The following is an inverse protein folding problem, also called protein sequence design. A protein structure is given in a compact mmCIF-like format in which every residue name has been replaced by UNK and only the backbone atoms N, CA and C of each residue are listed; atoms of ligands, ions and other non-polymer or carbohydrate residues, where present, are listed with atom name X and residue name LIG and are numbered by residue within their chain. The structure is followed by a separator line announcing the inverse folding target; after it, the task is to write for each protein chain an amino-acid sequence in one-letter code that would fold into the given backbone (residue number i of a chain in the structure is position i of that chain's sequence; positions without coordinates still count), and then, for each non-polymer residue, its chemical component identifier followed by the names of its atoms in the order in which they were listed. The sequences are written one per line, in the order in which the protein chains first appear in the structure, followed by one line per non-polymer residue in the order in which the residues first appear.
data_IF_854845683366
#
_entry.id   IF_854845683366
#
_cell.length_a   1.000
_cell.length_b   1.000
_cell.length_c   1.000
_cell.angle_alpha   90.00
_cell.angle_beta   90.00
_cell.angle_gamma   90.00
#
_symmetry.space_group_name_H-M   'P 1'
#
loop_
_entity.id
_entity.type
_entity.pdbx_description
1 polymer ?
#
# COMPACT_ATOMS: atom_id res chain seq x y z
N UNK A 1 0.76 10.92 23.73
CA UNK A 1 0.83 12.02 22.47
C UNK A 1 1.78 10.94 21.80
N UNK A 2 2.24 9.90 21.86
CA UNK A 2 2.66 9.02 20.60
C UNK A 2 1.78 8.46 19.63
N UNK A 3 0.70 8.07 20.33
CA UNK A 3 -0.54 6.89 19.58
C UNK A 3 -1.26 7.66 18.96
N UNK A 4 -1.57 8.77 19.01
CA UNK A 4 -2.49 9.72 17.99
C UNK A 4 -1.78 9.66 17.03
N UNK A 5 -0.34 9.70 16.47
CA UNK A 5 0.48 10.59 15.36
C UNK A 5 0.09 9.62 14.39
N UNK A 6 0.22 8.40 14.78
CA UNK A 6 0.11 7.77 13.07
C UNK A 6 -1.26 7.43 13.12
N UNK A 7 -2.16 7.62 13.63
CA UNK A 7 -4.31 8.09 13.18
C UNK A 7 -3.84 9.41 12.48
N UNK A 8 -3.10 10.01 12.75
CA UNK A 8 -3.26 11.72 12.25
C UNK A 8 -2.41 11.78 11.02
N UNK A 9 -1.52 10.96 10.58
CA UNK A 9 -0.67 10.80 9.40
C UNK A 9 -1.83 9.87 8.22
N UNK A 10 -2.37 8.70 8.90
CA UNK A 10 -3.13 8.15 7.90
C UNK A 10 -4.53 8.95 7.26
N UNK A 11 -5.04 10.04 8.38
CA UNK A 11 -5.51 10.54 7.65
C UNK A 11 -5.44 11.59 6.68
N UNK A 12 -4.11 12.17 7.26
CA UNK A 12 -3.02 12.93 5.97
C UNK A 12 -2.78 12.59 4.79
N UNK A 13 -2.54 11.24 5.34
CA UNK A 13 -2.35 10.35 3.71
C UNK A 13 -3.85 10.20 2.98
N UNK A 14 -4.79 9.72 3.70
CA UNK A 14 -5.84 9.42 2.86
C UNK A 14 -6.58 10.68 2.57
N UNK A 15 -6.06 11.75 3.17
CA UNK A 15 -6.23 13.78 2.41
C UNK A 15 -5.91 13.32 1.55
N UNK A 16 -4.43 13.28 1.24
CA UNK A 16 -3.65 13.57 0.16
C UNK A 16 -4.10 12.31 -1.08
N UNK A 17 -4.42 11.25 -0.67
CA UNK A 17 -4.77 10.49 -1.64
C UNK A 17 -6.33 11.21 -2.12
N UNK A 18 -6.99 11.67 -2.02
CA UNK A 18 -8.15 12.02 -2.06
C UNK A 18 -8.11 13.43 -3.16
N UNK A 19 -7.15 14.40 -2.44
CA UNK A 19 -6.91 15.67 -3.04
C UNK A 19 -6.00 15.28 -4.27
N UNK A 20 -4.82 14.39 -4.43
CA UNK A 20 -4.12 14.14 -5.66
C UNK A 20 -4.80 13.38 -6.58
N UNK A 21 -5.45 12.09 -6.09
CA UNK A 21 -6.48 11.15 -6.61
C UNK A 21 -6.73 11.87 -8.13
N UNK A 22 -7.31 12.88 -8.18
CA UNK A 22 -7.83 13.05 -9.05
C UNK A 22 -6.90 14.15 -10.38
N UNK A 23 -5.99 14.62 -9.91
CA UNK A 23 -5.01 15.16 -10.96
C UNK A 23 -3.74 13.96 -11.04
N UNK A 24 -4.07 12.80 -10.50
CA UNK A 24 -2.85 12.14 -11.03
C UNK A 24 -3.28 10.81 -11.38
N UNK A 25 -4.93 10.70 -11.91
CA UNK A 25 -5.32 9.84 -12.45
C UNK A 25 -4.83 10.04 -13.85
N UNK A 26 -4.59 8.92 -14.62
CA UNK A 26 -3.73 8.55 -15.78
C UNK A 26 -4.38 7.23 -16.17
N UNK A 27 -5.19 7.41 -17.42
CA UNK A 27 -5.71 6.36 -17.93
C UNK A 27 -7.13 5.81 -17.04
N UNK A 28 -7.37 6.56 -16.01
CA UNK A 28 -8.23 5.75 -14.93
C UNK A 28 -7.29 4.75 -13.83
N UNK A 29 -6.42 4.79 -14.00
CA UNK A 29 -5.46 4.33 -12.70
C UNK A 29 -4.32 5.60 -11.76
N UNK A 30 -5.01 5.42 -10.71
CA UNK A 30 -4.44 6.00 -9.46
C UNK A 30 -3.48 5.65 -8.92
N UNK A 31 -2.10 5.81 -8.38
CA UNK A 31 -1.01 5.51 -7.23
C UNK A 31 -1.87 4.87 -6.16
N UNK A 32 -1.50 4.04 -5.35
CA UNK A 32 -2.58 3.80 -4.16
C UNK A 32 -1.65 4.17 -2.87
N UNK A 33 -1.90 5.51 -2.61
CA UNK A 33 -1.39 6.40 -1.47
C UNK A 33 -1.39 5.85 0.20
N UNK A 34 -2.29 5.27 0.19
CA UNK A 34 -3.23 4.83 1.13
C UNK A 34 -2.38 3.39 1.91
N UNK A 35 -1.91 2.51 0.26
CA UNK A 35 -1.02 1.39 0.70
C UNK A 35 0.48 1.66 0.98
N UNK A 36 1.17 2.94 0.48
CA UNK A 36 2.42 3.34 0.53
C UNK A 36 2.46 3.34 2.60
N UNK A 37 1.58 4.34 2.77
CA UNK A 37 0.98 4.86 4.03
C UNK A 37 1.31 3.81 4.72
N UNK A 38 0.91 2.71 4.43
CA UNK A 38 0.38 1.29 5.54
C UNK A 38 1.23 0.67 5.39
N UNK A 39 2.26 0.99 4.72
CA UNK A 39 3.78 0.15 4.38
C UNK A 39 4.39 0.95 5.64
N UNK A 40 4.59 2.10 5.48
CA UNK A 40 5.39 3.02 6.43
C UNK A 40 5.15 2.94 7.86
N UNK A 41 3.61 2.78 7.73
CA UNK A 41 3.23 2.54 9.43
C UNK A 41 3.19 1.23 10.24
N UNK A 42 3.60 0.19 9.27
CA UNK A 42 3.43 -1.42 9.46
C UNK A 42 5.52 -1.36 9.77
N UNK A 43 5.72 -0.87 9.05
CA UNK A 43 7.46 -0.86 9.34
C UNK A 43 7.85 -0.39 10.77
N UNK A 44 7.18 0.76 10.93
CA UNK A 44 7.35 1.74 11.90
C UNK A 44 6.68 1.25 13.59
N UNK A 45 5.20 0.61 13.17
CA UNK A 45 4.56 0.55 14.41
C UNK A 45 3.97 -1.09 14.68
N UNK A 46 4.47 -1.81 13.77
CA UNK A 46 4.79 -3.52 13.75
C UNK A 46 3.60 -3.80 12.81
N UNK A 47 2.88 -4.76 13.22
CA UNK A 47 2.10 -5.34 12.06
C UNK A 47 0.84 -5.47 12.81
N UNK A 48 0.23 -5.16 13.88
CA UNK A 48 -1.43 -4.91 14.79
C UNK A 48 -1.03 -3.20 14.33
N UNK A 49 -0.87 -2.33 13.86
CA UNK A 49 -0.83 -1.14 13.76
C UNK A 49 -1.23 -1.02 12.22
N UNK A 50 -0.30 -1.81 11.28
CA UNK A 50 -0.63 -2.74 10.03
C UNK A 50 -1.99 -2.95 9.78
N UNK A 51 -2.58 -4.08 10.23
CA UNK A 51 -3.95 -4.46 10.41
C UNK A 51 -5.18 -3.21 10.48
N UNK A 52 -4.56 -2.73 11.56
CA UNK A 52 -5.49 -1.55 11.91
C UNK A 52 -6.01 -0.57 10.76
N UNK A 53 -4.75 0.24 10.64
CA UNK A 53 -4.62 1.41 9.38
C UNK A 53 -5.30 0.39 8.42
N UNK A 54 -4.74 -0.70 7.77
CA UNK A 54 -5.35 -1.15 6.62
C UNK A 54 -6.38 -1.31 6.34
N UNK A 55 -7.15 -1.83 7.07
CA UNK A 55 -8.23 -2.42 6.99
C UNK A 55 -9.37 -0.94 7.58
N UNK A 56 -9.23 0.33 8.37
CA UNK A 56 -9.93 1.15 8.31
C UNK A 56 -9.53 2.03 7.43
N UNK A 57 -8.52 2.31 7.35
CA UNK A 57 -8.31 3.33 5.87
C UNK A 57 -8.85 2.76 4.13
N UNK A 58 -8.85 1.29 3.70
CA UNK A 58 -9.08 0.41 2.79
C UNK A 58 -10.49 0.46 2.94
N UNK A 59 -11.79 0.37 4.29
CA UNK A 59 -13.13 0.62 3.95
C UNK A 59 -13.12 1.77 3.78
N UNK A 60 -12.56 3.12 4.10
CA UNK A 60 -12.53 4.27 3.92
C UNK A 60 -12.90 4.47 2.32
N UNK A 61 -11.91 3.90 1.68
CA UNK A 61 -11.38 4.10 -0.08
C UNK A 61 -12.55 2.78 -0.78
N UNK A 62 -13.41 1.91 -0.11
CA UNK A 62 -13.95 0.94 -0.44
C UNK A 62 -15.44 2.10 -0.67
N UNK A 63 -15.57 3.02 0.55
CA UNK A 63 -17.22 3.44 0.46
C UNK A 63 -16.97 4.73 -0.18
N UNK A 64 -15.77 5.80 -0.80
CA UNK A 64 -15.34 6.28 -1.78
C UNK A 64 -15.59 5.81 -3.03
N UNK A 65 -15.07 4.65 -3.35
CA UNK A 65 -14.47 4.32 -4.48
C UNK A 65 -15.96 3.49 -5.51
N UNK A 66 -16.43 4.29 -6.26
CA UNK A 66 -17.78 3.70 -6.84
C UNK A 66 -17.29 2.77 -7.58
N UNK A 67 -17.45 1.50 -7.60
CA UNK A 67 -17.27 0.20 -8.73
C UNK A 67 -15.95 -0.70 -8.23
N UNK A 68 -15.43 -0.75 -7.00
CA UNK A 68 -14.83 -1.70 -6.80
C UNK A 68 -15.51 -2.67 -5.70
N UNK A 69 -14.94 -3.96 -5.76
CA UNK A 69 -15.64 -4.83 -5.05
C UNK A 69 -15.86 -4.63 -3.14
N UNK A 70 -16.84 -4.06 -2.54
CA UNK A 70 -16.44 -3.66 -1.22
C UNK A 70 -15.96 -4.57 -0.43
N UNK A 71 -14.94 -4.61 0.24
CA UNK A 71 -14.60 -5.62 1.56
C UNK A 71 -13.02 -5.70 0.98
N UNK A 72 -13.07 -5.36 -0.47
CA UNK A 72 -11.61 -6.11 -1.26
C UNK A 72 -10.06 -4.86 -0.56
N UNK A 73 -10.32 -3.64 -0.53
CA UNK A 73 -9.23 -3.06 -0.20
C UNK A 73 -9.45 -3.18 0.99
N UNK A 74 -9.79 -3.16 2.07
CA UNK A 74 -9.87 -3.32 3.79
C UNK A 74 -8.94 -4.49 4.00
N UNK A 75 -9.14 -5.85 3.05
CA UNK A 75 -8.73 -7.04 3.20
C UNK A 75 -7.51 -7.30 2.64
N UNK A 76 -7.31 -6.59 1.58
CA UNK A 76 -5.77 -6.92 1.13
C UNK A 76 -5.01 -5.88 1.61
N UNK A 77 -4.82 -4.67 2.15
CA UNK A 77 -4.21 -3.48 2.63
C UNK A 77 -3.94 -4.20 3.96
N UNK A 78 -4.88 -4.83 5.17
CA UNK A 78 -4.89 -5.39 5.78
C UNK A 78 -3.78 -6.60 6.35
N UNK A 79 -3.73 -7.22 4.97
CA UNK A 79 -2.84 -8.65 4.98
C UNK A 79 -1.50 -8.03 4.58
N UNK A 80 -1.40 -6.82 3.86
CA UNK A 80 0.08 -6.29 3.40
C UNK A 80 0.86 -5.26 4.70
N UNK A 81 -0.34 -5.22 5.27
CA UNK A 81 0.18 -4.12 6.75
C UNK A 81 0.72 -4.92 7.63
N UNK A 82 0.12 -6.30 7.63
CA UNK A 82 0.34 -7.51 8.61
C UNK A 82 1.93 -8.02 8.21
N UNK A 83 1.80 -8.15 7.00
CA UNK A 83 3.25 -9.17 6.74
C UNK A 83 4.35 -7.74 6.31
N UNK A 84 3.95 -6.74 6.22
CA UNK A 84 5.35 -5.99 6.29
C UNK A 84 5.58 -5.38 7.68
N UNK A 85 4.89 -5.76 8.58
CA UNK A 85 4.65 -5.26 9.45
C UNK A 85 5.73 -6.56 10.71
N UNK A 86 5.68 -7.47 9.80
CA UNK A 86 7.08 -8.60 10.46
C UNK A 86 8.35 -8.36 9.78
N UNK A 87 8.23 -7.60 9.20
CA UNK A 87 9.77 -6.28 8.64
C UNK A 87 10.23 -5.85 9.25
N UNK A 88 9.58 -5.12 10.62
CA UNK A 88 9.88 -4.21 11.43
C UNK A 88 11.52 -4.65 12.22
N UNK A 89 12.39 -3.94 12.04
CA UNK A 89 13.37 -3.89 12.68
C UNK A 89 14.42 -5.51 12.35
N UNK A 90 13.95 -5.99 11.24
CA UNK A 90 14.31 -6.89 10.47
C UNK A 90 15.89 -6.49 9.26
N UNK A 91 15.43 -5.15 9.06
CA UNK A 91 16.85 -4.91 7.93
C UNK A 91 18.31 -4.97 8.66
N UNK A 92 18.66 -4.83 9.80
CA UNK A 92 20.39 -5.36 10.30
C UNK A 92 20.17 -6.72 10.32
N UNK A 93 18.80 -7.50 10.34
CA UNK A 93 19.16 -9.29 10.60
C UNK A 93 18.78 -9.64 9.81
N UNK A 94 18.84 -9.24 8.20
CA UNK A 94 18.71 -9.62 6.72
C UNK A 94 19.29 -8.78 5.59
N UNK A 95 19.98 -9.72 5.06
CA UNK A 95 20.57 -9.05 3.60
C UNK A 95 19.98 -8.13 3.53
N UNK A 96 20.11 -6.57 2.66
CA UNK A 96 19.41 -5.30 2.34
C UNK A 96 19.00 -5.86 1.48
N UNK A 97 19.18 -6.74 0.28
CA UNK A 97 18.35 -7.44 -0.89
C UNK A 97 17.12 -8.02 -0.46
N UNK A 98 17.14 -8.98 0.30
CA UNK A 98 16.13 -9.61 0.77
C UNK A 98 14.95 -8.78 1.58
N UNK A 99 15.28 -7.83 2.04
CA UNK A 99 14.39 -6.80 2.61
C UNK A 99 13.44 -6.08 1.92
N UNK A 100 14.67 -5.95 0.89
CA UNK A 100 13.81 -5.26 -0.18
C UNK A 100 13.01 -5.56 -1.40
N UNK A 101 13.42 -7.08 -1.26
CA UNK A 101 13.12 -8.17 -2.07
C UNK A 101 11.52 -8.34 -1.49
N UNK A 102 11.57 -8.51 -0.06
CA UNK A 102 10.14 -8.73 0.55
C UNK A 102 9.28 -7.80 0.78
N UNK A 103 9.50 -6.60 0.75
CA UNK A 103 8.61 -5.49 0.70
C UNK A 103 7.74 -5.41 -0.54
N UNK A 104 8.59 -5.35 -1.80
CA UNK A 104 8.42 -5.28 -3.29
C UNK A 104 7.23 -6.29 -3.52
N UNK A 105 7.78 -7.74 -3.20
CA UNK A 105 6.79 -8.98 -3.30
C UNK A 105 5.66 -9.02 -2.85
N UNK A 106 5.71 -8.28 -1.57
CA UNK A 106 4.37 -8.31 -0.55
C UNK A 106 3.46 -7.04 -1.82
N UNK A 107 3.98 -5.84 -2.11
CA UNK A 107 2.90 -5.43 -2.58
C UNK A 107 3.06 -5.79 -4.22
N UNK A 108 3.49 -6.30 -4.72
CA UNK A 108 3.27 -6.84 -6.27
C UNK A 108 1.90 -8.34 -5.73
N UNK A 109 2.04 -8.75 -4.63
CA UNK A 109 1.24 -9.62 -4.76
C UNK A 109 -0.29 -8.97 -4.37
N UNK A 110 -0.14 -8.13 -3.31
CA UNK A 110 -0.81 -7.00 -2.68
C UNK A 110 -2.28 -6.42 -4.41
N UNK A 111 -1.22 -5.91 -5.34
CA UNK A 111 -1.76 -5.21 -6.59
C UNK A 111 -2.26 -6.39 -7.61
N UNK A 112 -1.34 -7.99 -7.62
CA UNK A 112 -2.62 -8.60 -7.82
C UNK A 112 -3.45 -9.08 -7.72
N UNK A 113 -3.36 -9.10 -6.94
CA UNK A 113 -4.77 -9.42 -5.86
C UNK A 113 -5.89 -8.64 -6.20
N UNK A 114 -5.49 -7.62 -5.77
CA UNK A 114 -6.74 -6.25 -5.82
C UNK A 114 -7.03 -6.22 -7.74
N UNK A 115 -5.96 -6.45 -8.73
CA UNK A 115 -6.40 -5.97 -9.81
C UNK A 115 -7.24 -7.25 -10.62
N UNK A 116 -6.55 -8.56 -10.03
CA UNK A 116 -7.21 -9.62 -10.53
C UNK A 116 -9.09 -9.74 -10.05
N UNK A 117 -9.15 -9.56 -8.89
CA UNK A 117 -10.28 -9.38 -8.35
C UNK A 117 -11.09 -8.13 -8.83
N UNK A 118 -10.91 -7.36 -9.38
CA UNK A 118 -11.57 -5.52 -9.81
C UNK A 118 -11.48 -6.19 -11.33
N UNK A 119 -11.12 -6.05 -11.63
CA UNK A 119 -10.97 -6.78 -13.86
C UNK A 119 -10.79 -8.37 -14.43
N UNK A 120 -11.42 -9.14 -13.30
CA UNK A 120 -11.84 -10.33 -13.57
C UNK A 120 -12.70 -10.35 -15.44
N UNK A 121 -13.47 -9.43 -15.60
CA UNK A 121 -13.84 -9.43 -17.15
C UNK A 121 -13.33 -9.16 -18.04
N UNK A 122 -12.42 -8.00 -17.84
CA UNK A 122 -10.83 -7.56 -18.40
C UNK A 122 -9.83 -8.70 -18.99
N UNK A 123 -9.50 -9.83 -17.80
CA UNK A 123 -8.63 -11.16 -17.83
C UNK A 123 -9.28 -11.92 -19.12
N UNK A 124 -10.97 -12.07 -18.69
CA UNK A 124 -11.23 -12.98 -19.69
C UNK A 124 -11.15 -12.57 -21.53
N UNK A 125 -11.65 -11.23 -21.47
CA UNK A 125 -11.97 -10.64 -22.82
C UNK A 125 -10.69 -10.21 -23.28
N UNK A 126 -9.79 -9.70 -22.52
CA UNK A 126 -8.64 -9.04 -22.98
C UNK A 126 -7.46 -8.99 -22.20
N UNK A 127 -6.66 -10.42 -22.12
CA UNK A 127 -5.62 -10.87 -21.07
C UNK A 127 -4.36 -9.80 -21.23
N UNK A 128 -4.36 -9.04 -22.64
CA UNK A 128 -2.84 -8.25 -22.57
C UNK A 128 -3.61 -6.77 -22.01
N UNK A 129 -4.94 -6.52 -22.10
CA UNK A 129 -4.86 -5.25 -21.29
C UNK A 129 -5.36 -5.66 -19.82
N UNK A 130 -5.36 -6.78 -19.56
CA UNK A 130 -5.35 -6.74 -17.85
C UNK A 130 -3.81 -6.77 -17.09
N UNK A 131 -2.64 -7.22 -18.09
CA UNK A 131 -1.58 -7.20 -17.58
C UNK A 131 -1.10 -6.25 -17.35
N UNK A 132 -1.58 -5.29 -18.64
CA UNK A 132 -0.80 -3.86 -18.84
C UNK A 132 -1.33 -3.12 -17.88
N UNK A 133 -2.46 -2.82 -17.27
CA UNK A 133 -3.46 -2.72 -16.03
C UNK A 133 -2.73 -2.33 -14.51
N UNK A 134 -2.35 -4.07 -14.81
CA UNK A 134 -1.70 -4.82 -13.37
C UNK A 134 -0.16 -3.91 -13.70
N UNK A 135 0.38 -3.99 -14.11
CA UNK A 135 2.16 -3.65 -14.87
C UNK A 135 2.27 -2.26 -13.69
N UNK A 136 0.72 -0.97 -14.78
CA UNK A 136 0.83 0.33 -14.91
C UNK A 136 1.07 0.45 -13.48
N UNK A 137 -0.59 0.30 -12.77
CA UNK A 137 -0.94 0.28 -11.34
C UNK A 137 0.54 0.16 -10.52
N UNK A 138 1.17 -1.39 -10.36
CA UNK A 138 1.67 -1.35 -9.71
C UNK A 138 3.15 -0.52 -10.05
N UNK A 139 4.03 -0.32 -10.75
CA UNK A 139 4.98 0.54 -10.98
C UNK A 139 4.69 2.45 -11.17
N UNK A 140 3.27 2.70 -11.26
CA UNK A 140 3.16 3.53 -11.05
C UNK A 140 2.83 4.08 -9.34
N UNK A 141 2.48 2.72 -8.14
CA UNK A 141 2.92 3.28 -6.77
C UNK A 141 3.99 2.98 -6.63
N UNK A 142 5.02 2.27 -7.39
CA UNK A 142 6.37 2.19 -7.25
C UNK A 142 7.38 3.40 -7.25
N UNK A 143 6.81 4.03 -8.34
CA UNK A 143 8.04 5.53 -8.58
C UNK A 143 7.25 6.21 -7.45
N UNK A 144 6.21 6.79 -6.64
CA UNK A 144 6.09 7.17 -5.53
C UNK A 144 6.30 6.56 -4.29
N UNK A 145 6.30 5.64 -4.07
CA UNK A 145 7.64 5.02 -2.93
C UNK A 145 9.42 4.93 -2.95
N UNK A 146 9.64 4.64 -4.26
CA UNK A 146 10.60 5.19 -4.54
C UNK A 146 11.32 6.62 -4.78
N UNK A 147 10.81 7.68 -4.94
CA UNK A 147 11.17 8.63 -4.22
C UNK A 147 11.09 9.07 -3.29
N UNK A 148 9.71 8.43 -2.21
CA UNK A 148 9.77 8.27 -0.84
C UNK A 148 10.84 7.96 -0.59
N UNK A 149 11.82 6.65 -0.97
CA UNK A 149 12.96 6.47 -0.01
C UNK A 149 14.29 7.04 -0.51
N UNK A 150 13.84 8.18 -1.11
CA UNK A 150 15.27 9.08 -1.34
C UNK A 150 15.10 9.41 0.06
N UNK A 151 14.06 10.36 0.26
CA UNK A 151 14.09 10.91 1.50
C UNK A 151 13.48 10.70 2.84
N UNK A 152 13.13 9.00 3.11
CA UNK A 152 12.68 8.38 4.12
C UNK A 152 12.41 7.26 3.66
N UNK A 153 14.16 6.63 3.70
CA UNK A 153 14.49 5.38 3.29
C UNK A 153 13.98 4.19 4.63
N UNK A 154 13.01 3.29 3.91
CA UNK A 154 12.45 2.25 4.85
C UNK A 154 13.32 1.18 5.28
N UNK A 155 14.86 1.05 5.36
CA UNK A 155 15.86 0.40 6.19
C UNK A 155 16.32 1.23 7.44
N UNK A 156 15.52 2.76 7.09
CA UNK A 156 16.13 3.40 8.22
C UNK A 156 14.95 3.85 9.54
N UNK A 157 13.15 3.39 9.03
CA UNK A 157 12.57 3.17 9.91
C UNK A 157 12.82 2.19 11.11
N UNK A 158 12.60 3.33 12.62
CA UNK A 158 13.17 2.70 13.51
C UNK A 158 11.70 2.23 14.49
N UNK A 159 11.38 1.31 15.08
CA UNK A 159 10.20 0.88 16.22
C UNK A 159 10.06 2.37 17.49
N UNK A 160 9.03 3.02 17.65
CA UNK A 160 9.44 3.98 18.92
C UNK A 160 9.97 3.53 20.26
N UNK A 161 10.49 4.45 20.97
CA UNK A 161 10.99 3.85 22.18
C UNK A 161 9.64 3.78 22.94
N UNK A 162 10.07 2.58 23.70
CA UNK A 162 9.25 1.45 24.64
C UNK A 162 8.55 2.95 25.82
#
# INVERSE_FOLDING_TARGET
VDRALPFLTGLAALFLQMMLSDFLTIRGLRPDFVLIFVVYLSLRWGSLAGIIAGFSLGLVEDFLSAGSLMGLAPLTKSITGFLVGRLQGRYNRMSPITFHAAWVGIMMVHFFIFIYVNYQSVYVTNPGIFWQTYIFAAVYTFIFIGILQMIIPLSKVKPPPK
#
